data_IF_828905712950
#
_entry.id   IF_828905712950
#
_cell.length_a   1.000
_cell.length_b   1.000
_cell.length_c   1.000
_cell.angle_alpha   90.00
_cell.angle_beta   90.00
_cell.angle_gamma   90.00
#
_symmetry.space_group_name_H-M   'P 1'
#
loop_
_entity.id
_entity.type
_entity.pdbx_description
1 polymer ?
#
# COMPACT_ATOMS: atom_id res chain seq x y z
N UNK A 1 -3.81 7.03 -2.54
CA UNK A 1 -3.14 5.25 -3.22
C UNK A 1 -4.19 4.57 -3.68
N UNK A 2 -3.70 3.25 -4.67
CA UNK A 2 -4.56 2.37 -5.24
C UNK A 2 -5.34 1.40 -4.38
N UNK A 3 -6.61 1.34 -4.51
CA UNK A 3 -7.79 0.89 -3.87
C UNK A 3 -7.47 -0.30 -3.85
N UNK A 4 -6.84 -1.50 -4.16
CA UNK A 4 -6.01 -2.83 -4.37
C UNK A 4 -4.87 -2.89 -3.65
N UNK A 5 -4.66 -3.50 -2.53
CA UNK A 5 -3.68 -3.50 -1.98
C UNK A 5 -2.31 -4.31 -2.80
N UNK A 6 -1.85 -3.57 -4.09
CA UNK A 6 -1.15 -4.35 -5.00
C UNK A 6 -0.05 -2.93 -5.32
N UNK A 7 0.93 -4.01 -4.77
CA UNK A 7 2.65 -2.79 -5.15
C UNK A 7 3.18 -2.76 -6.09
N UNK A 8 3.83 -1.95 -6.80
CA UNK A 8 4.12 -1.90 -8.55
C UNK A 8 5.68 -2.45 -7.85
N UNK A 9 5.91 -3.79 -8.84
CA UNK A 9 6.98 -4.31 -8.42
C UNK A 9 8.43 -4.01 -9.04
N UNK A 10 8.19 -3.70 -10.52
CA UNK A 10 8.79 -3.12 -11.60
C UNK A 10 7.98 -2.49 -12.82
N UNK A 11 8.84 -1.49 -13.41
CA UNK A 11 8.36 -0.52 -14.07
C UNK A 11 9.38 -0.09 -14.97
N UNK A 12 9.25 -0.20 -16.42
CA UNK A 12 10.29 0.35 -18.00
C UNK A 12 9.38 0.78 -18.71
N UNK A 13 10.31 1.82 -19.10
CA UNK A 13 9.82 2.71 -20.19
C UNK A 13 11.24 3.07 -20.89
N UNK A 14 10.98 2.82 -22.55
CA UNK A 14 12.06 3.45 -23.30
C UNK A 14 12.00 5.19 -23.74
N UNK A 15 10.59 5.38 -23.71
CA UNK A 15 10.46 7.24 -23.73
C UNK A 15 10.99 7.82 -23.00
N UNK A 16 12.01 9.11 -23.17
CA UNK A 16 12.95 9.42 -22.08
C UNK A 16 11.88 10.58 -21.41
N UNK A 17 11.03 11.54 -22.18
CA UNK A 17 9.64 12.43 -21.55
C UNK A 17 8.50 12.00 -20.79
N UNK A 18 8.09 10.73 -20.89
CA UNK A 18 7.66 9.72 -20.63
C UNK A 18 8.07 9.01 -18.94
N UNK A 19 9.18 8.84 -18.92
CA UNK A 19 9.56 8.53 -18.09
C UNK A 19 10.17 9.72 -17.12
N UNK A 20 10.58 10.54 -17.65
CA UNK A 20 10.49 12.00 -16.46
C UNK A 20 8.91 12.49 -16.13
N UNK A 21 7.74 12.43 -16.81
CA UNK A 21 6.68 12.91 -16.54
C UNK A 21 6.24 11.57 -15.28
N UNK A 22 6.54 10.40 -15.79
CA UNK A 22 6.24 9.40 -14.35
C UNK A 22 7.05 9.56 -13.11
N UNK A 23 8.39 9.96 -13.47
CA UNK A 23 9.00 10.13 -12.14
C UNK A 23 8.60 11.49 -11.61
N UNK A 24 8.15 12.94 -12.07
CA UNK A 24 7.92 13.86 -11.33
C UNK A 24 6.63 13.62 -10.45
N UNK A 25 5.68 12.34 -11.27
CA UNK A 25 4.98 12.23 -10.60
C UNK A 25 4.43 11.63 -9.63
N UNK A 26 5.10 10.67 -9.59
CA UNK A 26 5.29 9.02 -8.54
C UNK A 26 6.76 9.19 -8.21
N UNK A 27 7.49 9.86 -8.17
CA UNK A 27 9.07 9.59 -7.88
C UNK A 27 9.81 8.52 -7.99
N UNK A 28 9.16 7.46 -8.98
CA UNK A 28 9.87 6.34 -9.13
C UNK A 28 10.27 6.34 -10.24
N UNK A 29 12.00 5.88 -10.56
CA UNK A 29 12.65 5.67 -11.46
C UNK A 29 12.55 4.50 -12.13
N UNK A 30 12.28 4.62 -13.61
CA UNK A 30 11.45 3.67 -14.51
C UNK A 30 12.72 3.09 -15.34
N UNK A 31 12.94 1.82 -15.31
CA UNK A 31 14.15 1.24 -16.04
C UNK A 31 14.01 1.23 -17.54
N UNK A 32 15.30 1.61 -18.27
CA UNK A 32 14.96 1.68 -19.79
C UNK A 32 14.31 0.86 -20.73
N UNK A 33 14.71 0.90 -21.98
CA UNK A 33 14.49 -0.41 -22.96
C UNK A 33 14.62 -1.92 -22.25
N UNK A 34 13.26 -2.42 -22.62
CA UNK A 34 13.49 -4.08 -21.69
C UNK A 34 13.72 -4.67 -22.82
N UNK A 35 14.50 -4.63 -23.86
CA UNK A 35 14.67 -5.35 -24.73
C UNK A 35 16.38 -5.60 -24.04
N UNK A 36 16.90 -4.67 -23.29
CA UNK A 36 18.61 -4.92 -22.87
C UNK A 36 18.59 -5.17 -21.53
N UNK A 37 17.21 -5.54 -20.83
CA UNK A 37 17.07 -6.21 -19.26
C UNK A 37 16.87 -7.69 -19.57
N UNK A 38 18.31 -8.53 -18.68
CA UNK A 38 18.14 -9.60 -18.73
C UNK A 38 16.79 -10.23 -17.91
N UNK A 39 16.17 -10.79 -18.00
CA UNK A 39 15.33 -11.98 -17.68
C UNK A 39 15.64 -12.22 -15.73
N UNK A 40 16.87 -12.96 -15.95
CA UNK A 40 17.24 -12.94 -14.24
C UNK A 40 17.25 -12.13 -13.48
N UNK A 41 17.50 -10.50 -14.42
CA UNK A 41 17.41 -9.83 -13.54
C UNK A 41 15.39 -9.28 -13.06
N UNK A 42 14.84 -9.39 -13.81
CA UNK A 42 13.50 -9.20 -13.93
C UNK A 42 12.95 -10.42 -12.98
N UNK A 43 13.53 -11.50 -12.83
CA UNK A 43 13.36 -12.57 -11.59
C UNK A 43 13.80 -12.03 -10.41
N UNK A 44 15.03 -11.14 -10.03
CA UNK A 44 15.33 -11.14 -8.80
C UNK A 44 14.60 -9.89 -8.19
N UNK A 45 14.24 -8.99 -8.79
CA UNK A 45 13.11 -8.07 -8.35
C UNK A 45 12.16 -8.96 -7.71
N UNK A 46 11.29 -9.86 -8.22
CA UNK A 46 10.14 -10.26 -8.15
C UNK A 46 10.59 -11.14 -6.73
N UNK A 47 11.54 -11.85 -7.00
CA UNK A 47 11.98 -12.48 -5.96
C UNK A 47 12.21 -11.97 -4.50
N UNK A 48 12.64 -11.10 -4.65
CA UNK A 48 13.03 -10.03 -3.48
C UNK A 48 11.73 -9.43 -2.65
N UNK A 49 10.76 -9.37 -3.73
CA UNK A 49 9.42 -8.63 -2.92
C UNK A 49 8.65 -9.91 -2.60
N UNK A 50 8.60 -10.87 -2.95
CA UNK A 50 7.95 -12.30 -2.67
C UNK A 50 8.10 -12.55 -1.12
N UNK A 51 9.92 -12.47 -0.74
CA UNK A 51 10.50 -12.37 0.30
C UNK A 51 9.84 -11.89 1.33
N UNK A 52 9.58 -10.12 1.01
CA UNK A 52 9.61 -8.93 1.65
C UNK A 52 8.03 -9.52 2.03
N UNK A 53 7.13 -9.34 1.29
CA UNK A 53 5.59 -9.88 1.24
C UNK A 53 5.46 -10.89 2.60
N UNK A 54 6.34 -12.39 2.24
CA UNK A 54 6.10 -13.06 3.15
C UNK A 54 6.75 -13.02 4.90
N UNK A 55 7.52 -11.64 4.79
CA UNK A 55 8.14 -11.94 5.74
C UNK A 55 7.11 -10.65 6.67
N UNK A 56 6.51 -9.71 5.86
CA UNK A 56 5.61 -8.37 6.56
C UNK A 56 3.93 -9.06 6.65
N UNK A 57 4.03 -10.30 5.69
CA UNK A 57 2.80 -11.05 6.48
C UNK A 57 2.69 -12.06 7.76
N UNK A 58 4.25 -12.69 7.65
CA UNK A 58 4.89 -13.36 9.36
C UNK A 58 4.77 -12.58 10.64
N UNK A 59 5.11 -10.60 10.16
CA UNK A 59 5.21 -10.04 11.32
C UNK A 59 3.73 -9.43 11.83
N UNK A 60 3.09 -9.23 10.22
CA UNK A 60 1.55 -9.15 10.81
C UNK A 60 0.62 -9.83 11.62
N UNK A 61 0.89 -11.31 11.39
CA UNK A 61 0.11 -12.19 12.40
C UNK A 61 0.64 -12.69 13.37
N UNK A 62 1.76 -12.42 13.72
CA UNK A 62 2.90 -12.10 14.95
C UNK A 62 1.89 -10.80 15.64
N UNK A 63 1.87 -10.23 14.90
CA UNK A 63 1.47 -8.65 15.83
C UNK A 63 -0.16 -9.12 16.30
N UNK A 64 -0.82 -8.90 15.55
CA UNK A 64 -2.28 -9.50 15.14
C UNK A 64 -2.24 -10.56 16.79
N UNK A 65 -1.81 -11.61 16.47
CA UNK A 65 -1.87 -12.63 17.74
C UNK A 65 -1.21 -12.34 19.19
N UNK A 66 -0.55 -11.23 18.82
CA UNK A 66 0.20 -10.84 20.27
C UNK A 66 -1.01 -9.37 20.52
N UNK A 67 -1.45 -8.66 20.12
CA UNK A 67 -3.02 -7.79 20.08
C UNK A 67 -4.04 -8.32 20.58
N UNK A 68 -4.51 -9.07 19.76
CA UNK A 68 -5.45 -10.23 20.64
C UNK A 68 -5.35 -11.25 22.06
N UNK A 69 -3.84 -11.53 21.93
CA UNK A 69 -3.32 -11.94 23.53
C UNK A 69 -3.47 -11.00 24.70
N UNK A 70 -2.92 -9.35 23.95
CA UNK A 70 -3.03 -8.03 25.29
C UNK A 70 -4.50 -7.77 25.30
N UNK A 71 -5.50 -7.89 24.40
CA UNK A 71 -6.88 -7.90 24.29
C UNK A 71 -7.61 -8.97 25.22
N UNK A 72 -7.52 -10.14 25.33
CA UNK A 72 -8.06 -10.39 26.24
C UNK A 72 -7.05 -10.30 27.74
N UNK A 73 -6.08 -10.13 28.09
CA UNK A 73 -4.86 -9.79 29.15
C UNK A 73 -5.51 -9.09 29.81
N UNK A 74 -6.17 -7.67 29.21
CA UNK A 74 -6.15 -6.49 29.63
C UNK A 74 -7.70 -6.54 29.96
N UNK A 75 -8.94 -7.69 29.71
CA UNK A 75 -10.30 -7.37 29.90
C UNK A 75 -10.90 -6.51 29.77
N UNK A 76 -10.86 -5.70 28.13
CA UNK A 76 -11.66 -4.52 27.87
C UNK A 76 -13.16 -4.64 27.40
N UNK A 77 -14.00 -4.42 27.86
CA UNK A 77 -15.39 -4.59 27.27
C UNK A 77 -15.69 -3.38 26.60
N UNK A 78 -15.99 -3.17 24.84
CA UNK A 78 -15.85 -2.49 24.46
C UNK A 78 -17.50 -2.07 23.40
N UNK A 79 -18.00 -1.69 24.57
CA UNK A 79 -19.20 -0.93 24.83
C UNK A 79 -19.32 0.33 25.60
N UNK A 80 -18.62 1.89 25.08
CA UNK A 80 -19.95 2.44 24.72
C UNK A 80 -19.55 4.04 24.28
N UNK A 81 -18.92 3.98 23.79
CA UNK A 81 -17.86 5.41 22.89
C UNK A 81 -17.50 5.29 21.28
N UNK A 82 -19.16 5.20 20.66
CA UNK A 82 -18.74 5.60 19.59
C UNK A 82 -19.52 7.29 19.56
N UNK A 83 -19.45 7.89 18.88
CA UNK A 83 -19.71 9.36 18.94
C UNK A 83 -21.13 9.24 17.70
N UNK A 84 -22.27 9.75 18.29
CA UNK A 84 -23.80 9.62 17.83
C UNK A 84 -23.38 10.89 16.12
N UNK A 85 -23.37 10.37 15.13
CA UNK A 85 -23.53 10.79 14.28
C UNK A 85 -24.61 12.57 14.01
N UNK A 86 -23.93 13.28 14.31
CA UNK A 86 -24.27 14.32 14.51
C UNK A 86 -24.48 15.03 12.74
N UNK A 87 -25.92 14.88 12.53
CA UNK A 87 -26.25 14.94 11.18
C UNK A 87 -25.83 16.23 10.47
N UNK A 88 -25.61 16.85 9.48
CA UNK A 88 -25.37 18.42 8.61
C UNK A 88 -26.77 18.39 8.11
N UNK A 89 -27.18 19.21 9.20
CA UNK A 89 -28.17 20.63 8.74
C UNK A 89 -27.24 21.69 7.66
N UNK A 90 -27.72 21.33 6.58
CA UNK A 90 -27.89 22.69 5.66
C UNK A 90 -28.32 22.12 4.15
N UNK A 91 -29.70 23.04 4.23
CA UNK A 91 -29.80 23.72 2.93
C UNK A 91 -30.78 24.78 2.77
N UNK A 92 -29.78 25.71 2.49
CA UNK A 92 -30.23 27.14 2.22
C UNK A 92 -30.07 27.58 0.66
N UNK A 93 -30.70 27.36 0.03
CA UNK A 93 -31.09 27.94 -1.29
C UNK A 93 -31.44 29.12 -1.10
N UNK A 94 -30.75 30.56 -1.86
CA UNK A 94 -31.30 31.87 -2.08
C UNK A 94 -29.84 32.44 -2.70
N UNK A 95 -30.33 33.26 -3.62
CA UNK A 95 -31.23 33.92 -3.72
C UNK A 95 -31.81 33.36 -5.66
#
# INVERSE_FOLDING_TARGET
>A
MNGFNAECVFSSEWDKEAAKTYFENYGIKLHGDITKIKEKSKRRVTKKYKSRIVRENINRESLKSTALTLKLLKGYNYVDHLPSSASPSSTSHDP
#
